data_IF_608296676991
#
_entry.id   IF_608296676991
#
_cell.length_a   1.000
_cell.length_b   1.000
_cell.length_c   1.000
_cell.angle_alpha   90.00
_cell.angle_beta   90.00
_cell.angle_gamma   90.00
#
_symmetry.space_group_name_H-M   'P 1'
#
loop_
_entity.id
_entity.type
_entity.pdbx_description
1 polymer ?
#
# COMPACT_ATOMS: atom_id res chain seq x y z
N UNK A 1 -12.70 2.89 23.08
CA UNK A 1 -12.69 2.99 21.59
C UNK A 1 -11.46 2.24 20.96
N UNK A 2 -11.73 1.83 19.73
CA UNK A 2 -10.92 1.26 19.38
C UNK A 2 -9.93 2.51 18.19
N UNK A 3 -8.80 2.19 17.97
CA UNK A 3 -7.61 2.49 17.12
C UNK A 3 -8.07 2.13 15.58
N UNK A 4 -8.17 3.21 14.99
CA UNK A 4 -8.17 3.30 13.57
C UNK A 4 -7.07 2.01 12.98
N UNK A 5 -7.29 0.92 12.15
CA UNK A 5 -6.24 0.24 11.76
C UNK A 5 -5.20 0.60 10.82
N UNK A 6 -3.71 0.61 11.25
CA UNK A 6 -2.85 1.03 10.44
C UNK A 6 -1.61 0.00 10.72
N UNK A 7 -1.20 -0.49 9.24
CA UNK A 7 0.21 -1.88 9.33
C UNK A 7 0.62 -1.14 8.07
N UNK A 8 2.35 -0.72 8.26
CA UNK A 8 2.96 -0.82 7.27
C UNK A 8 3.48 -2.43 6.73
N UNK A 9 3.73 -2.76 5.80
CA UNK A 9 4.48 -3.99 4.99
C UNK A 9 5.38 -3.41 3.95
N UNK A 10 6.04 -4.61 3.69
CA UNK A 10 7.59 -4.42 2.45
C UNK A 10 7.75 -5.55 2.04
N UNK A 11 8.22 -5.10 0.50
CA UNK A 11 8.72 -6.16 -0.04
C UNK A 11 10.25 -5.87 -0.07
N UNK A 12 11.45 -6.83 -0.06
CA UNK A 12 12.71 -6.60 -0.11
C UNK A 12 13.15 -7.04 -1.51
N UNK A 13 12.52 -8.18 -2.00
CA UNK A 13 13.09 -9.05 -3.03
C UNK A 13 12.06 -8.23 -4.27
N UNK A 14 12.41 -8.03 -5.58
CA UNK A 14 11.95 -7.54 -6.80
C UNK A 14 11.05 -6.43 -6.37
N UNK A 15 10.38 -5.95 -7.12
CA UNK A 15 9.61 -4.66 -7.36
C UNK A 15 8.56 -5.06 -7.65
N UNK A 16 7.28 -4.22 -7.04
CA UNK A 16 5.80 -4.40 -7.81
C UNK A 16 5.55 -3.56 -8.64
N UNK A 17 5.22 -4.32 -10.26
CA UNK A 17 4.61 -3.30 -11.52
C UNK A 17 3.89 -2.65 -10.92
N UNK A 18 3.34 -1.00 -10.19
CA UNK A 18 2.49 -0.70 -9.96
C UNK A 18 1.41 -0.43 -11.05
N UNK A 19 1.71 -0.23 -12.32
CA UNK A 19 0.30 -0.16 -13.18
C UNK A 19 -0.39 -1.50 -13.41
N UNK A 20 0.46 -2.41 -13.16
CA UNK A 20 0.08 -4.05 -13.49
C UNK A 20 -1.44 -4.34 -12.51
N UNK A 21 -0.49 -3.35 -10.95
CA UNK A 21 -1.42 -4.08 -10.03
C UNK A 21 -2.52 -3.23 -10.12
N UNK A 22 -2.51 -1.77 -10.83
CA UNK A 22 -3.68 -1.31 -11.09
C UNK A 22 -4.55 -1.41 -12.01
N UNK A 23 -4.30 -2.36 -12.77
CA UNK A 23 -5.17 -3.14 -13.99
C UNK A 23 -5.93 -4.24 -13.21
N UNK A 24 -5.22 -5.33 -12.52
CA UNK A 24 -5.74 -5.83 -11.23
C UNK A 24 -6.66 -5.80 -10.78
N UNK A 25 -6.24 -4.65 -10.08
CA UNK A 25 -7.56 -4.22 -8.96
C UNK A 25 -8.43 -3.24 -8.96
N UNK A 26 -8.21 -2.42 -10.25
CA UNK A 26 -9.76 -1.95 -10.56
C UNK A 26 -11.29 -1.97 -10.83
N UNK A 27 -10.80 -4.02 -11.35
CA UNK A 27 -11.72 -4.44 -11.21
C UNK A 27 -12.56 -4.55 -9.92
N UNK A 28 -12.16 -4.41 -8.91
CA UNK A 28 -12.74 -4.87 -7.75
C UNK A 28 -12.58 -3.71 -6.42
N UNK A 29 -11.90 -2.69 -6.60
CA UNK A 29 -11.50 -1.85 -5.96
C UNK A 29 -11.52 -0.44 -6.46
N UNK A 30 -11.49 0.58 -5.83
CA UNK A 30 -11.58 1.99 -6.18
C UNK A 30 -10.02 2.35 -6.23
N UNK A 31 -9.49 1.87 -7.56
CA UNK A 31 -8.07 2.54 -7.23
C UNK A 31 -7.86 3.87 -8.20
N UNK A 32 -6.51 4.47 -8.07
CA UNK A 32 -6.00 6.08 -8.41
C UNK A 32 -4.23 6.21 -7.68
N UNK A 33 -4.07 6.35 -9.25
CA UNK A 33 -2.25 6.24 -9.23
C UNK A 33 -2.23 8.10 -8.52
N UNK A 34 -1.31 8.20 -8.12
CA UNK A 34 -1.08 9.36 -6.89
C UNK A 34 0.60 9.45 -7.60
N UNK A 35 1.29 10.84 -7.62
CA UNK A 35 2.03 11.14 -7.69
C UNK A 35 2.34 12.15 -6.57
N UNK A 36 3.53 11.49 -5.86
CA UNK A 36 3.75 12.16 -4.43
C UNK A 36 4.62 13.79 -4.88
N UNK A 37 4.38 14.63 -4.20
CA UNK A 37 5.23 15.93 -4.56
C UNK A 37 6.52 15.62 -4.18
N UNK A 38 7.61 15.54 -4.78
CA UNK A 38 9.22 15.69 -4.52
C UNK A 38 9.59 16.56 -3.49
N UNK A 39 9.64 16.39 -2.24
CA UNK A 39 9.93 16.95 -0.74
C UNK A 39 11.29 17.01 -1.41
N UNK A 40 11.97 18.52 -1.68
CA UNK A 40 13.63 19.24 -1.65
C UNK A 40 14.39 18.78 -1.21
N UNK A 41 14.08 18.25 -0.08
CA UNK A 41 15.11 17.41 1.43
C UNK A 41 14.95 16.26 1.26
N UNK A 42 14.51 15.17 0.18
CA UNK A 42 14.82 14.02 -0.10
C UNK A 42 15.60 13.67 -1.25
N UNK A 43 16.92 13.52 -0.88
CA UNK A 43 17.94 12.85 -2.06
C UNK A 43 17.12 11.47 -2.52
N UNK A 44 16.42 11.57 -3.24
CA UNK A 44 15.38 10.22 -3.21
C UNK A 44 16.58 9.66 -5.04
N UNK A 45 17.89 8.89 -4.40
CA UNK A 45 18.20 7.82 -5.76
C UNK A 45 17.15 7.07 -6.27
N UNK A 46 15.93 6.82 -5.83
CA UNK A 46 15.04 6.19 -7.06
C UNK A 46 14.25 6.70 -6.60
N UNK A 47 13.87 7.40 -7.92
CA UNK A 47 12.71 8.84 -8.94
C UNK A 47 11.34 7.88 -8.87
N UNK A 48 11.22 6.81 -9.02
CA UNK A 48 10.19 5.60 -9.31
C UNK A 48 9.24 5.06 -7.73
N UNK A 49 10.13 5.92 -6.88
CA UNK A 49 9.33 5.36 -5.47
C UNK A 49 8.17 6.40 -5.27
N UNK A 50 8.38 7.63 -6.31
CA UNK A 50 7.53 9.13 -5.69
C UNK A 50 5.94 8.77 -6.29
N UNK A 51 5.81 7.66 -6.72
CA UNK A 51 4.24 7.22 -7.42
C UNK A 51 3.82 6.04 -6.78
N UNK A 52 2.33 6.22 -5.51
CA UNK A 52 2.24 5.83 -4.98
C UNK A 52 0.47 5.23 -5.63
N UNK A 53 -0.09 3.73 -5.91
CA UNK A 53 -0.93 3.39 -5.97
C UNK A 53 -2.13 4.08 -4.64
N UNK A 54 -2.82 4.17 -4.55
CA UNK A 54 -3.71 4.71 -3.85
C UNK A 54 -4.94 3.39 -4.31
N UNK A 55 -5.46 2.30 -3.34
CA UNK A 55 -5.89 1.36 -3.67
C UNK A 55 -7.69 1.67 -2.49
N UNK A 56 -8.48 1.69 -2.71
CA UNK A 56 -9.60 1.69 -1.51
C UNK A 56 -10.65 0.51 -1.67
N UNK A 57 -10.93 -0.39 -0.70
CA UNK A 57 -12.16 -1.26 -0.61
C UNK A 57 -13.21 -0.65 0.19
N UNK A 58 -13.69 -1.00 1.22
CA UNK A 58 -15.04 -0.33 2.14
C UNK A 58 -14.60 0.08 2.65
N UNK A 59 -13.65 0.15 3.93
CA UNK A 59 -13.29 0.69 5.05
C UNK A 59 -11.83 1.15 4.76
N UNK A 60 -11.03 0.20 4.21
CA UNK A 60 -9.89 -0.30 4.30
C UNK A 60 -8.91 0.44 2.96
N UNK A 61 -7.81 1.29 3.18
CA UNK A 61 -6.88 2.21 2.34
C UNK A 61 -5.58 1.39 2.18
N UNK A 62 -5.29 1.14 1.19
CA UNK A 62 -3.69 0.94 1.14
C UNK A 62 -3.23 1.64 -0.06
N UNK A 63 -1.86 2.22 0.66
CA UNK A 63 -0.93 3.23 -0.84
C UNK A 63 -0.13 1.77 -0.81
N UNK A 64 0.22 1.54 -2.26
CA UNK A 64 1.37 0.80 -2.43
C UNK A 64 2.16 1.73 -3.01
N UNK A 65 3.33 1.19 -2.95
CA UNK A 65 4.64 1.95 -4.05
C UNK A 65 5.26 0.43 -4.17
N UNK A 66 6.50 0.84 -5.03
CA UNK A 66 7.31 -0.10 -5.27
C UNK A 66 7.96 -1.19 -4.19
N UNK A 67 7.89 -1.33 -3.17
CA UNK A 67 8.53 -1.45 -1.86
C UNK A 67 7.84 -1.81 -0.73
N UNK A 68 6.94 -1.35 -0.79
CA UNK A 68 6.29 -1.20 1.05
C UNK A 68 4.72 -0.74 0.40
N UNK A 69 3.74 -1.00 1.36
CA UNK A 69 2.42 -0.55 1.41
C UNK A 69 2.21 -0.11 2.56
N UNK A 70 1.44 0.82 2.58
CA UNK A 70 0.43 1.42 3.55
C UNK A 70 -0.71 0.98 3.46
N UNK A 71 -1.56 0.04 4.87
CA UNK A 71 -2.79 0.14 5.01
C UNK A 71 -3.17 0.89 6.40
N UNK A 72 -4.28 1.49 5.98
CA UNK A 72 -5.09 2.08 6.94
C UNK A 72 -6.63 2.59 6.87
N UNK A 73 -7.29 2.66 8.16
CA UNK A 73 -8.69 3.14 7.96
C UNK A 73 -7.94 4.59 8.13
N UNK A 74 -9.08 5.36 7.55
CA UNK A 74 -9.67 6.56 8.48
C UNK A 74 -10.39 6.89 9.82
N UNK A 75 -10.83 5.92 10.02
CA UNK A 75 -11.91 5.67 11.07
C UNK A 75 -12.06 4.23 11.33
N UNK A 76 -12.09 3.96 13.20
CA UNK A 76 -12.10 2.60 13.50
C UNK A 76 -13.49 1.99 12.95
N UNK A 77 -13.62 1.40 12.20
CA UNK A 77 -14.81 0.20 11.53
C UNK A 77 -14.57 -1.09 11.25
N UNK A 78 -15.37 -2.14 12.14
CA UNK A 78 -15.00 -3.17 11.67
C UNK A 78 -14.42 -3.39 10.06
N UNK A 79 -14.04 -4.77 9.95
CA UNK A 79 -13.63 -4.30 8.47
C UNK A 79 -14.55 -6.22 7.74
N UNK A 80 -15.05 -5.24 6.29
CA UNK A 80 -16.06 -6.30 5.53
C UNK A 80 -15.16 -7.33 5.19
N UNK A 81 -15.53 -8.15 4.58
CA UNK A 81 -14.91 -9.56 3.85
C UNK A 81 -13.84 -8.54 2.68
N UNK A 82 -14.72 -7.71 2.37
CA UNK A 82 -13.91 -7.09 0.87
C UNK A 82 -12.54 -6.34 1.59
N UNK A 83 -12.45 -5.85 2.58
CA UNK A 83 -11.40 -4.78 3.33
C UNK A 83 -10.29 -6.29 3.86
N UNK A 84 -10.82 -7.34 4.31
CA UNK A 84 -10.04 -8.34 4.60
C UNK A 84 -9.31 -8.84 3.65
N UNK A 85 -10.04 -9.07 2.37
CA UNK A 85 -9.26 -10.02 0.94
C UNK A 85 -8.74 -8.52 0.51
N UNK A 86 -8.30 -7.31 0.68
CA UNK A 86 -7.39 -6.44 0.30
C UNK A 86 -6.49 -6.21 1.27
N UNK A 87 -6.45 -6.71 2.69
CA UNK A 87 -5.41 -6.64 3.28
C UNK A 87 -4.44 -8.01 3.26
N UNK A 88 -4.84 -9.18 2.99
CA UNK A 88 -4.48 -10.58 2.86
C UNK A 88 -3.84 -10.46 1.41
N UNK A 89 -4.62 -9.91 0.03
CA UNK A 89 -3.70 -9.73 -1.07
C UNK A 89 -2.46 -9.00 -0.82
N UNK A 90 -2.62 -7.80 0.09
CA UNK A 90 -1.62 -6.67 0.30
C UNK A 90 -0.57 -7.80 1.33
N UNK A 91 -0.70 -8.27 2.01
CA UNK A 91 0.05 -9.23 2.70
C UNK A 91 0.96 -10.11 2.02
N UNK A 92 0.14 -10.48 1.02
CA UNK A 92 0.67 -11.64 0.11
C UNK A 92 2.27 -10.93 -0.87
N UNK A 93 1.49 -9.72 -1.59
CA UNK A 93 2.30 -9.01 -2.22
C UNK A 93 3.93 -8.10 -1.56
N UNK A 94 3.67 -8.06 -0.31
CA UNK A 94 4.56 -7.34 1.04
C UNK A 94 4.34 -8.39 2.12
N UNK A 95 5.35 -9.33 1.76
CA UNK A 95 4.93 -10.26 3.35
C UNK A 95 6.33 -9.72 4.01
N UNK A 96 6.96 -8.89 4.05
CA UNK A 96 7.58 -8.66 5.05
C UNK A 96 7.19 -7.63 5.88
N UNK A 97 7.21 -7.40 7.39
CA UNK A 97 7.00 -6.66 8.42
C UNK A 97 7.98 -5.09 9.02
N UNK A 98 9.13 -5.93 8.27
CA UNK A 98 10.10 -4.60 8.49
C UNK A 98 10.76 -4.30 6.79
N UNK A 99 11.11 -2.51 6.94
CA UNK A 99 11.90 -1.95 6.16
C UNK A 99 13.12 -2.81 5.60
N UNK A 100 13.67 -3.91 6.23
CA UNK A 100 15.40 -4.68 5.77
C UNK A 100 15.16 -5.68 6.84
N UNK A 101 16.00 -6.64 6.21
CA UNK A 101 16.05 -8.07 6.63
C UNK A 101 17.69 -7.69 7.61
N UNK A 102 18.36 -6.53 7.83
CA UNK A 102 19.45 -6.85 8.78
C UNK A 102 19.11 -6.14 9.68
N UNK A 103 18.19 -5.44 10.55
CA UNK A 103 17.48 -4.67 11.35
C UNK A 103 15.74 -4.63 12.13
#
# INVERSE_FOLDING_TARGET
MSRPFYKIRYKWLGSVKLNQLELELRERYSVRMKEMPKDDLSISVFAEQNVELMVKADTLYAYAGVLKVTLFQKEAWPFTEHDETLKDLMFEIYPWNKASPLF
#
